data_IF_568986396587
#
_entry.id   IF_568986396587
#
_cell.length_a   1.000
_cell.length_b   1.000
_cell.length_c   1.000
_cell.angle_alpha   90.00
_cell.angle_beta   90.00
_cell.angle_gamma   90.00
#
_symmetry.space_group_name_H-M   'P 1'
#
loop_
_entity.id
_entity.type
_entity.pdbx_description
1 polymer ?
#
# COMPACT_ATOMS: atom_id res chain seq x y z
N UNK A 1 -6.16 13.14 -0.83
CA UNK A 1 -4.75 13.44 -1.87
C UNK A 1 -4.62 12.13 -1.98
N UNK A 2 -3.71 11.17 -1.08
CA UNK A 2 -2.75 9.93 -1.15
C UNK A 2 -3.71 9.28 -2.06
N UNK A 3 -5.14 8.69 -0.73
CA UNK A 3 -6.00 7.93 -2.02
C UNK A 3 -6.52 7.78 -2.71
N UNK A 4 -7.19 8.80 -3.44
CA UNK A 4 -7.16 9.83 -4.81
C UNK A 4 -6.09 9.59 -5.93
N UNK A 5 -5.15 9.76 -5.44
CA UNK A 5 -3.82 8.75 -6.08
C UNK A 5 -3.43 7.52 -6.27
N UNK A 6 -3.91 7.12 -4.86
CA UNK A 6 -3.47 5.45 -5.37
C UNK A 6 -4.76 4.91 -6.24
N UNK A 7 -5.90 5.27 -6.14
CA UNK A 7 -7.30 4.95 -6.86
C UNK A 7 -6.98 5.58 -8.32
N UNK A 8 -5.98 6.45 -8.06
CA UNK A 8 -5.70 6.43 -10.25
C UNK A 8 -4.60 6.38 -10.29
N UNK A 9 -3.70 5.79 -9.99
CA UNK A 9 -2.48 5.30 -10.38
C UNK A 9 -2.13 4.06 -10.08
N UNK A 10 -2.55 3.23 -9.25
CA UNK A 10 -2.66 1.87 -8.09
C UNK A 10 -3.21 0.65 -9.30
N UNK A 11 -3.01 -0.08 -9.53
CA UNK A 11 -3.71 -1.57 -10.10
C UNK A 11 -4.03 -2.51 -8.92
N UNK A 12 -4.39 -2.20 -7.63
CA UNK A 12 -5.01 -3.01 -6.52
C UNK A 12 -6.50 -2.30 -5.99
N UNK A 13 -7.09 -3.22 -5.65
CA UNK A 13 -8.64 -2.99 -5.35
C UNK A 13 -8.78 -2.88 -3.76
N UNK A 14 -7.67 -3.05 -3.29
CA UNK A 14 -8.03 -3.33 -1.46
C UNK A 14 -6.73 -2.97 -0.74
N UNK A 15 -6.72 -1.90 -0.32
CA UNK A 15 -5.31 -1.15 1.02
C UNK A 15 -6.09 -0.53 1.89
N UNK A 16 -5.19 -0.37 2.83
CA UNK A 16 -5.70 1.16 3.98
C UNK A 16 -4.42 1.50 4.34
N UNK A 17 -5.17 3.03 4.55
CA UNK A 17 -4.39 4.05 4.77
C UNK A 17 -4.59 4.40 6.27
N UNK A 18 -3.43 4.60 7.12
CA UNK A 18 -3.54 4.64 8.48
C UNK A 18 -2.71 6.30 8.26
N UNK A 19 -3.72 7.41 9.36
CA UNK A 19 -2.96 8.63 9.09
C UNK A 19 -2.62 8.97 10.26
N UNK A 20 -1.41 8.91 10.56
CA UNK A 20 -1.09 9.80 11.61
C UNK A 20 -0.75 11.00 11.61
N UNK A 21 0.04 11.97 12.74
CA UNK A 21 -0.02 13.41 12.40
C UNK A 21 0.90 13.91 11.29
N UNK A 22 1.86 12.96 11.36
CA UNK A 22 3.07 13.29 10.68
C UNK A 22 3.18 11.82 9.55
N UNK A 23 2.53 11.40 9.64
CA UNK A 23 2.59 9.97 8.82
C UNK A 23 1.52 9.51 8.13
N UNK A 24 1.53 9.36 6.74
CA UNK A 24 0.63 8.39 6.14
C UNK A 24 0.79 7.29 5.50
N UNK A 25 0.40 5.90 6.38
CA UNK A 25 1.30 4.52 5.78
C UNK A 25 0.05 4.37 4.80
N UNK A 26 0.77 3.16 3.70
CA UNK A 26 -0.41 2.22 3.46
C UNK A 26 0.03 0.93 3.41
N UNK A 27 -0.96 0.15 3.98
CA UNK A 27 -1.07 -1.12 3.65
C UNK A 27 -1.76 -1.88 2.77
N UNK A 28 -1.10 -2.91 2.12
CA UNK A 28 -1.68 -4.10 1.28
C UNK A 28 -2.02 -5.55 1.97
N UNK A 29 -3.03 -6.09 1.30
CA UNK A 29 -3.13 -7.15 1.50
C UNK A 29 -2.06 -8.24 1.54
N UNK A 30 -1.57 -9.07 2.42
CA UNK A 30 -0.48 -10.11 2.42
C UNK A 30 -1.13 -11.18 1.20
N UNK A 31 -1.98 -11.59 0.58
CA UNK A 31 -2.41 -12.77 -0.09
C UNK A 31 -2.62 -12.28 -1.24
N UNK A 32 -2.48 -13.37 -2.35
CA UNK A 32 -2.88 -13.18 -3.51
C UNK A 32 -4.52 -13.74 -3.62
N UNK A 33 -5.17 -12.07 -4.23
CA UNK A 33 -6.49 -12.20 -4.08
C UNK A 33 -7.18 -13.24 -4.79
N UNK A 34 -6.60 -13.49 -6.31
CA UNK A 34 -7.56 -13.93 -6.99
C UNK A 34 -6.74 -15.80 -6.91
N UNK A 35 -5.72 -16.15 -6.32
CA UNK A 35 -5.70 -17.49 -5.56
C UNK A 35 -6.73 -17.41 -4.97
N UNK A 36 -6.91 -16.93 -3.82
CA UNK A 36 -7.29 -16.83 -3.13
C UNK A 36 -8.77 -17.35 -2.73
N UNK A 37 -9.41 -16.15 -4.47
CA UNK A 37 -10.85 -16.77 -5.01
C UNK A 37 -11.23 -17.93 -5.50
N UNK A 38 -9.79 -18.01 -6.58
CA UNK A 38 -10.15 -19.66 -7.20
C UNK A 38 -10.13 -20.39 -5.81
N UNK A 39 -9.86 -20.50 -4.93
CA UNK A 39 -9.33 -21.60 -3.90
C UNK A 39 -11.47 -21.40 -3.13
N UNK A 40 -11.80 -20.53 -2.87
CA UNK A 40 -12.98 -20.55 -2.35
C UNK A 40 -14.22 -20.61 -3.29
N UNK A 41 -13.95 -20.46 -4.24
CA UNK A 41 -14.77 -20.91 -5.30
C UNK A 41 -15.05 -22.37 -5.68
N UNK A 42 -14.00 -23.03 -5.84
CA UNK A 42 -13.46 -24.40 -6.01
C UNK A 42 -14.68 -25.21 -4.65
N UNK A 43 -14.58 -24.47 -3.66
CA UNK A 43 -14.94 -25.49 -2.42
C UNK A 43 -16.17 -24.89 -1.69
N UNK A 44 -16.81 -24.22 -2.15
CA UNK A 44 -18.14 -22.86 -1.79
C UNK A 44 -19.21 -23.13 -2.66
N UNK A 45 -19.99 -23.23 -2.01
CA UNK A 45 -21.23 -22.67 -2.76
C UNK A 45 -21.67 -21.41 -2.88
N UNK A 46 -20.87 -20.42 -2.57
CA UNK A 46 -21.17 -18.89 -3.00
C UNK A 46 -21.35 -17.97 -3.75
N UNK A 47 -22.45 -17.44 -3.91
CA UNK A 47 -22.30 -16.65 -5.05
C UNK A 47 -21.51 -15.67 -5.27
N UNK A 48 -20.64 -15.03 -6.31
CA UNK A 48 -19.60 -14.50 -6.54
C UNK A 48 -19.98 -12.98 -5.97
N UNK A 49 -20.92 -12.41 -5.71
CA UNK A 49 -21.07 -10.69 -5.49
C UNK A 49 -20.81 -11.02 -3.52
N UNK A 50 -21.37 -12.56 -3.11
CA UNK A 50 -21.09 -12.64 -1.55
C UNK A 50 -19.40 -12.83 -1.20
N UNK A 51 -18.83 -13.19 -2.13
CA UNK A 51 -17.47 -13.67 -2.50
C UNK A 51 -16.43 -12.65 -1.66
N UNK A 52 -16.63 -11.63 -2.24
CA UNK A 52 -15.83 -10.49 -2.11
C UNK A 52 -15.78 -10.26 -0.78
N UNK A 53 -16.89 -10.25 -0.04
CA UNK A 53 -17.11 -9.45 1.25
C UNK A 53 -16.66 -10.52 2.22
N UNK A 54 -16.72 -11.53 1.76
CA UNK A 54 -16.26 -13.30 3.04
C UNK A 54 -14.61 -13.08 2.88
N UNK A 55 -14.08 -12.64 1.82
CA UNK A 55 -12.59 -12.97 0.99
C UNK A 55 -11.89 -11.60 2.28
N UNK A 56 -12.75 -10.61 2.20
CA UNK A 56 -11.97 -9.45 2.51
C UNK A 56 -11.63 -9.37 4.25
N UNK A 57 -12.61 -10.57 5.20
CA UNK A 57 -12.08 -10.98 6.11
C UNK A 57 -11.17 -11.54 6.80
N UNK A 58 -10.65 -12.35 5.61
CA UNK A 58 -9.44 -13.36 5.68
C UNK A 58 -7.94 -12.40 5.15
N UNK A 59 -7.88 -11.24 4.93
CA UNK A 59 -7.02 -10.21 4.86
C UNK A 59 -6.05 -9.83 5.68
N UNK A 60 -4.72 -10.07 5.92
CA UNK A 60 -4.04 -9.76 6.70
C UNK A 60 -3.10 -8.92 6.00
N UNK A 61 -2.79 -7.43 6.51
CA UNK A 61 -2.57 -6.37 5.92
C UNK A 61 -0.69 -6.08 6.53
N UNK A 62 0.17 -6.42 5.30
CA UNK A 62 1.47 -5.37 5.97
C UNK A 62 1.25 -3.87 5.01
N UNK A 63 2.57 -3.00 6.27
CA UNK A 63 3.16 -1.74 5.79
C UNK A 63 3.79 -1.87 4.56
N UNK A 64 3.46 -0.80 3.38
CA UNK A 64 4.06 -0.86 1.72
C UNK A 64 5.04 0.24 1.79
N UNK A 65 4.18 1.22 2.03
CA UNK A 65 4.60 2.72 1.71
C UNK A 65 4.31 3.66 2.81
N UNK A 66 5.47 4.52 3.03
CA UNK A 66 4.61 5.21 4.46
C UNK A 66 5.59 6.79 4.03
N UNK A 67 4.42 7.78 4.22
CA UNK A 67 5.07 9.30 3.49
C UNK A 67 5.01 10.27 4.42
N UNK A 68 6.13 10.35 5.43
CA UNK A 68 6.67 11.53 6.46
C UNK A 68 6.64 12.50 6.32
N UNK A 69 6.01 13.61 6.78
CA UNK A 69 5.94 14.86 7.14
C UNK A 69 7.20 15.22 7.78
N UNK A 70 8.30 15.75 6.51
CA UNK A 70 9.83 16.42 7.44
C UNK A 70 9.75 17.83 7.43
N UNK A 71 8.89 18.47 7.28
CA UNK A 71 8.81 20.42 7.45
C UNK A 71 7.51 20.46 6.86
N UNK A 72 6.88 20.97 8.01
CA UNK A 72 5.72 21.53 8.40
C UNK A 72 5.21 23.05 7.64
N UNK A 73 6.17 23.74 7.20
CA UNK A 73 6.41 25.53 6.98
C UNK A 73 6.88 25.32 5.60
N UNK A 74 6.97 24.40 4.82
CA UNK A 74 7.01 23.89 3.77
C UNK A 74 6.30 22.57 3.00
N UNK A 75 5.57 21.89 3.88
CA UNK A 75 4.80 20.75 3.85
C UNK A 75 5.70 19.76 2.84
N UNK A 76 6.96 19.00 3.29
CA UNK A 76 8.00 18.42 2.15
C UNK A 76 7.61 16.87 3.42
N UNK A 77 7.54 15.87 2.33
CA UNK A 77 7.34 14.67 2.57
C UNK A 77 8.76 13.78 2.24
N UNK A 78 9.28 12.91 3.38
CA UNK A 78 9.88 11.84 2.82
C UNK A 78 9.30 10.34 2.36
N UNK A 79 9.69 10.01 1.10
CA UNK A 79 8.79 8.68 0.99
C UNK A 79 9.70 6.98 1.32
N UNK A 80 9.07 6.50 1.77
CA UNK A 80 9.98 5.48 2.63
C UNK A 80 9.18 4.34 2.44
N UNK A 81 10.06 3.14 1.74
CA UNK A 81 9.22 1.80 1.20
C UNK A 81 9.75 0.61 2.84
N UNK A 82 8.63 -0.01 3.05
CA UNK A 82 8.73 -1.11 4.09
C UNK A 82 10.17 -2.18 3.56
N UNK A 83 11.05 -2.28 4.75
CA UNK A 83 12.14 -3.35 4.98
C UNK A 83 11.56 -4.52 5.56
N UNK A 84 11.29 -5.67 4.22
CA UNK A 84 10.92 -6.89 5.08
C UNK A 84 11.99 -8.28 5.55
N UNK A 85 13.05 -7.34 5.47
CA UNK A 85 14.28 -8.36 5.73
C UNK A 85 14.78 -8.15 7.47
N UNK A 86 14.12 -7.17 8.38
CA UNK A 86 14.16 -6.96 9.60
C UNK A 86 15.05 -6.23 9.99
N UNK A 87 14.89 -5.12 10.28
CA UNK A 87 16.29 -4.43 11.15
C UNK A 87 15.58 -3.24 12.48
N UNK A 88 16.53 -2.32 12.83
CA UNK A 88 16.28 -1.41 14.04
C UNK A 88 15.23 0.03 13.63
N UNK A 89 14.95 0.01 12.05
CA UNK A 89 14.40 0.92 11.43
C UNK A 89 13.85 -0.34 10.37
N UNK A 90 12.47 -0.39 10.59
CA UNK A 90 11.75 -0.84 9.07
C UNK A 90 11.35 -0.22 7.58
N UNK A 91 12.65 0.96 7.06
CA UNK A 91 11.72 1.82 6.61
C UNK A 91 13.04 2.12 5.71
N UNK A 92 12.88 2.21 4.24
CA UNK A 92 14.20 2.75 3.46
C UNK A 92 13.70 4.26 2.82
N UNK A 93 14.23 5.19 3.03
CA UNK A 93 14.16 6.60 2.34
C UNK A 93 14.81 6.07 0.68
N UNK A 94 13.40 6.80 -0.29
CA UNK A 94 13.64 6.51 -1.36
C UNK A 94 13.98 7.59 -2.17
N UNK A 95 13.85 8.89 -1.89
CA UNK A 95 14.06 10.02 -2.59
C UNK A 95 14.38 10.89 -1.16
N UNK A 96 14.86 12.34 -1.23
CA UNK A 96 14.76 13.35 -0.83
C UNK A 96 13.51 14.28 -0.72
N UNK A 97 12.80 14.81 0.52
CA UNK A 97 11.86 15.29 0.65
C UNK A 97 11.56 16.16 0.08
N UNK A 98 10.33 16.12 -0.55
CA UNK A 98 9.51 17.12 -1.64
C UNK A 98 7.90 17.16 -1.15
N UNK A 99 7.26 17.65 -2.19
CA UNK A 99 5.61 17.51 -2.09
C UNK A 99 4.83 16.37 -2.15
N UNK A 100 4.15 15.95 -1.50
CA UNK A 100 3.16 15.21 -0.78
C UNK A 100 2.15 14.84 -2.64
N UNK A 101 2.46 15.55 -3.54
CA UNK A 101 1.73 15.21 -4.86
C UNK A 101 2.81 14.37 -5.98
N UNK A 102 3.87 14.94 -6.02
CA UNK A 102 5.29 14.54 -6.16
C UNK A 102 5.35 12.95 -6.27
N UNK A 103 5.72 12.71 -4.63
CA UNK A 103 5.93 11.36 -4.38
C UNK A 103 4.20 10.66 -4.80
N UNK A 104 3.17 11.01 -4.60
CA UNK A 104 2.16 10.13 -4.79
C UNK A 104 2.46 9.59 -5.65
N UNK A 105 2.27 10.42 -6.96
CA UNK A 105 2.33 10.42 -8.62
C UNK A 105 3.31 9.07 -8.97
N UNK A 106 4.42 9.43 -8.08
CA UNK A 106 6.16 8.83 -8.67
C UNK A 106 5.56 7.18 -7.86
N UNK A 107 5.31 6.93 -6.67
CA UNK A 107 5.39 5.98 -5.68
C UNK A 107 4.02 4.88 -6.36
N UNK A 108 2.84 5.46 -6.11
CA UNK A 108 1.35 5.15 -5.99
C UNK A 108 1.74 4.23 -7.24
N UNK A 109 2.25 4.18 -8.48
CA UNK A 109 1.94 3.13 -9.39
C UNK A 109 2.95 1.80 -9.31
N UNK A 110 3.42 1.65 -7.88
CA UNK A 110 4.64 0.48 -8.00
C UNK A 110 3.87 -0.56 -6.76
N UNK A 111 2.89 0.03 -6.41
CA UNK A 111 2.49 -1.36 -4.84
C UNK A 111 1.80 -2.12 -5.96
N UNK A 112 1.54 -3.27 -4.87
CA UNK A 112 1.53 -4.72 -5.54
C UNK A 112 1.78 -5.40 -6.85
N UNK A 113 3.20 -4.63 -6.98
CA UNK A 113 3.81 -4.62 -8.90
C UNK A 113 5.28 -5.22 -8.24
N UNK A 114 5.59 -5.99 -8.96
CA UNK A 114 7.51 -6.54 -8.94
C UNK A 114 8.01 -5.23 -8.58
N UNK A 115 7.80 -4.36 -9.43
CA UNK A 115 8.94 -2.60 -9.56
C UNK A 115 8.86 -2.45 -8.02
N UNK A 116 8.10 -2.36 -6.72
CA UNK A 116 8.09 -2.30 -5.93
C UNK A 116 9.51 -2.41 -5.15
N UNK A 117 9.85 -3.61 -5.74
CA UNK A 117 11.21 -4.16 -5.31
C UNK A 117 12.31 -3.73 -5.67
N UNK A 118 12.23 -3.13 -6.40
CA UNK A 118 13.20 -2.58 -7.36
C UNK A 118 13.75 -1.19 -6.89
N UNK A 119 12.67 -0.63 -5.82
CA UNK A 119 13.17 0.71 -5.53
C UNK A 119 14.40 0.83 -4.42
N UNK A 120 15.23 0.82 -4.82
CA UNK A 120 16.32 1.25 -4.29
C UNK A 120 17.21 1.97 -5.76
#
# INVERSE_FOLDING_TARGET
>A
MVENGIKKYADFKYFIIDRRERTITIYLPDQDIDDLKSIIEEFSIVPEKDLDNKIVKLFTYSPMFRFTLTDEAERKYLAERYCFLGGIDDWIDLEPPTSLEKIVKKYCIHPGKESFFDLI
#
